data_IF_978219307023
#
_entry.id   IF_978219307023
#
_cell.length_a   1.000
_cell.length_b   1.000
_cell.length_c   1.000
_cell.angle_alpha   90.00
_cell.angle_beta   90.00
_cell.angle_gamma   90.00
#
_symmetry.space_group_name_H-M   'P 1'
#
loop_
_entity.id
_entity.type
_entity.pdbx_description
1 polymer ?
#
# COMPACT_ATOMS: atom_id res chain seq x y z
N UNK A 1 -22.01 36.41 10.46
CA UNK A 1 -20.42 37.05 10.69
C UNK A 1 -19.73 36.77 11.09
N UNK A 2 -18.74 35.65 10.60
CA UNK A 2 -17.61 35.00 11.07
C UNK A 2 -16.94 34.12 9.96
N UNK A 3 -16.61 34.46 8.80
CA UNK A 3 -16.01 33.62 7.65
C UNK A 3 -14.70 34.44 6.97
N UNK A 4 -14.33 35.57 7.73
CA UNK A 4 -12.88 36.25 7.47
C UNK A 4 -11.72 35.43 8.24
N UNK A 5 -12.10 35.87 9.86
CA UNK A 5 -11.12 35.14 10.63
C UNK A 5 -11.01 33.80 11.32
N UNK A 6 -11.77 33.09 10.23
CA UNK A 6 -11.87 31.64 10.85
C UNK A 6 -10.95 30.96 9.48
N UNK A 7 -11.03 31.68 8.07
CA UNK A 7 -10.48 31.49 7.18
C UNK A 7 -8.72 31.98 7.44
N UNK A 8 -8.51 33.26 7.84
CA UNK A 8 -7.82 33.87 8.51
C UNK A 8 -6.61 32.95 9.63
N UNK A 9 -7.44 32.43 10.75
CA UNK A 9 -7.23 31.48 11.73
C UNK A 9 -6.41 30.13 10.76
N UNK A 10 -7.01 29.46 9.65
CA UNK A 10 -6.14 28.48 8.86
C UNK A 10 -5.22 28.71 8.39
N UNK A 11 -5.13 30.22 7.55
CA UNK A 11 -4.10 31.03 6.63
C UNK A 11 -2.49 31.09 7.65
N UNK A 12 -3.28 31.56 8.97
CA UNK A 12 -2.33 31.60 10.23
C UNK A 12 -1.40 30.32 10.82
N UNK A 13 -2.55 28.93 10.63
CA UNK A 13 -1.81 28.29 11.39
C UNK A 13 -0.85 27.28 10.70
N UNK A 14 -0.31 27.58 9.97
CA UNK A 14 0.96 27.66 9.84
C UNK A 14 1.91 28.49 10.74
N UNK A 15 2.07 27.50 12.23
CA UNK A 15 2.84 28.25 13.00
C UNK A 15 4.25 28.57 12.14
N UNK A 16 4.04 29.63 12.83
CA UNK A 16 5.65 30.28 12.25
C UNK A 16 7.33 29.41 12.88
N UNK A 17 7.30 28.18 12.34
CA UNK A 17 8.68 27.56 12.95
C UNK A 17 9.89 28.42 12.59
N UNK A 18 9.93 28.92 13.64
CA UNK A 18 11.07 29.87 14.15
C UNK A 18 12.24 28.59 14.60
N UNK A 19 13.32 28.73 13.43
CA UNK A 19 14.42 27.69 13.69
C UNK A 19 15.50 28.46 14.99
N UNK A 20 16.35 27.46 15.75
CA UNK A 20 16.40 27.81 16.79
C UNK A 20 17.79 28.34 16.82
N UNK A 21 17.98 29.09 18.14
CA UNK A 21 19.90 30.17 17.62
C UNK A 21 20.86 28.43 17.40
N UNK A 22 21.81 28.60 16.27
CA UNK A 22 22.81 27.81 16.11
C UNK A 22 23.69 27.73 17.24
N UNK A 23 23.73 28.91 18.18
CA UNK A 23 24.64 29.01 19.61
C UNK A 23 24.39 27.73 20.52
N UNK A 24 23.10 27.64 20.28
CA UNK A 24 22.48 26.81 21.52
C UNK A 24 22.87 25.37 21.50
N UNK A 25 23.22 24.76 20.17
CA UNK A 25 23.69 23.69 19.66
C UNK A 25 24.32 22.74 20.58
N UNK A 26 25.64 23.39 21.35
CA UNK A 26 26.44 22.84 22.22
C UNK A 26 25.74 22.51 23.64
N UNK A 27 25.13 23.30 24.00
CA UNK A 27 24.64 23.59 24.93
C UNK A 27 23.73 21.89 25.04
N UNK A 28 23.03 21.83 23.89
CA UNK A 28 21.74 20.92 23.60
C UNK A 28 22.39 19.26 23.72
N UNK A 29 23.68 19.51 23.51
CA UNK A 29 24.22 18.13 23.00
C UNK A 29 24.87 18.14 21.92
N UNK A 30 24.24 18.82 21.06
CA UNK A 30 24.47 18.85 19.27
C UNK A 30 25.90 19.51 19.00
N UNK A 31 26.28 19.12 17.50
CA UNK A 31 27.56 19.46 17.01
C UNK A 31 27.58 20.47 16.70
N UNK A 32 28.15 21.64 16.55
CA UNK A 32 28.12 23.06 15.80
C UNK A 32 28.14 22.78 13.89
N UNK A 33 27.28 23.63 13.82
CA UNK A 33 27.10 24.14 12.22
C UNK A 33 28.14 25.00 11.92
N UNK A 34 28.40 25.06 10.37
CA UNK A 34 29.09 26.40 9.93
C UNK A 34 28.11 27.29 9.68
N UNK A 35 27.80 28.36 9.98
CA UNK A 35 26.95 29.56 9.39
C UNK A 35 27.54 30.45 8.81
N UNK A 36 26.51 31.32 8.02
CA UNK A 36 27.04 32.26 6.98
C UNK A 36 27.52 33.64 8.11
N UNK A 37 26.61 33.87 9.01
CA UNK A 37 26.98 35.07 9.90
C UNK A 37 28.82 35.12 10.94
N UNK A 38 28.29 33.69 11.78
CA UNK A 38 29.50 33.75 12.48
C UNK A 38 30.53 32.72 12.29
N UNK A 39 30.48 31.83 10.77
CA UNK A 39 31.34 30.55 10.73
C UNK A 39 31.12 29.56 11.51
N UNK A 40 32.25 28.56 11.48
CA UNK A 40 32.38 27.52 12.80
C UNK A 40 33.21 27.68 13.52
N UNK A 41 32.38 27.14 14.92
CA UNK A 41 33.14 27.81 15.97
C UNK A 41 34.37 27.07 16.22
N UNK A 42 35.58 27.37 15.73
CA UNK A 42 36.72 26.58 16.13
C UNK A 42 37.61 26.29 14.75
N UNK A 43 38.30 25.46 14.47
CA UNK A 43 38.43 24.79 13.40
C UNK A 43 37.60 23.96 12.54
N UNK A 44 37.77 24.32 11.22
CA UNK A 44 36.91 23.57 10.39
C UNK A 44 37.07 22.10 10.67
N UNK A 45 36.12 21.05 10.93
CA UNK A 45 36.25 19.99 10.24
C UNK A 45 36.64 18.95 9.45
N UNK A 46 37.00 18.32 9.03
CA UNK A 46 37.17 17.86 7.67
C UNK A 46 36.47 17.62 6.97
N UNK A 47 35.19 16.76 7.82
CA UNK A 47 33.65 16.41 6.93
C UNK A 47 33.10 17.57 6.36
N UNK A 48 33.23 18.67 6.92
CA UNK A 48 32.30 19.76 6.60
C UNK A 48 33.53 20.55 5.36
N UNK A 49 34.99 20.67 5.48
CA UNK A 49 35.31 21.18 4.71
C UNK A 49 35.47 20.26 3.17
N UNK A 50 35.30 18.83 3.23
CA UNK A 50 35.17 17.97 2.20
C UNK A 50 33.36 17.87 1.49
N UNK A 51 32.78 18.82 2.12
CA UNK A 51 31.06 19.32 1.41
C UNK A 51 31.41 20.49 1.11
N UNK A 52 32.08 21.42 1.59
CA UNK A 52 31.82 23.24 1.31
C UNK A 52 33.47 23.66 1.64
N UNK A 53 33.89 24.35 0.90
CA UNK A 53 35.02 25.29 1.20
C UNK A 53 34.60 26.74 0.96
N UNK A 54 35.13 27.70 2.61
CA UNK A 54 34.36 28.92 2.66
C UNK A 54 35.43 30.05 1.84
N UNK A 55 36.68 29.64 1.25
CA UNK A 55 37.22 30.23 0.64
C UNK A 55 36.98 30.52 -0.96
N UNK A 56 36.68 29.32 -1.42
CA UNK A 56 36.11 29.68 -3.01
C UNK A 56 34.71 29.98 -3.55
N UNK A 57 35.27 31.14 -4.36
CA UNK A 57 34.30 32.38 -4.59
C UNK A 57 33.32 31.88 -5.45
N UNK A 58 33.57 30.52 -6.08
CA UNK A 58 32.19 29.78 -7.07
C UNK A 58 31.67 28.90 -6.08
N UNK A 59 31.48 28.95 -4.85
CA UNK A 59 31.10 28.09 -4.17
C UNK A 59 29.86 29.19 -3.92
N UNK A 60 28.65 28.94 -4.09
CA UNK A 60 27.40 29.66 -3.30
C UNK A 60 27.71 29.73 -1.85
N UNK A 61 27.58 30.94 -1.28
CA UNK A 61 27.84 30.83 0.22
C UNK A 61 26.56 29.84 0.96
N UNK A 62 26.65 28.70 1.47
CA UNK A 62 25.79 28.36 2.16
C UNK A 62 25.02 28.60 3.11
N UNK A 63 23.89 29.09 3.85
CA UNK A 63 23.40 29.32 5.13
C UNK A 63 23.81 28.84 6.36
N UNK A 64 23.83 27.30 6.02
CA UNK A 64 24.12 26.40 7.19
C UNK A 64 25.08 25.48 6.29
N UNK A 65 25.84 24.38 7.19
CA UNK A 65 26.25 23.71 6.81
C UNK A 65 26.60 22.74 7.84
N UNK A 66 26.33 21.07 8.34
CA UNK A 66 26.66 20.28 8.95
C UNK A 66 25.66 19.52 9.31
N UNK A 67 25.48 18.16 10.17
CA UNK A 67 24.88 16.88 10.18
C UNK A 67 23.61 17.51 10.28
N UNK A 68 23.38 16.31 9.68
CA UNK A 68 21.70 16.19 10.15
C UNK A 68 20.95 15.95 10.97
N UNK A 69 21.68 15.64 12.12
CA UNK A 69 20.97 15.86 13.42
C UNK A 69 21.34 16.97 14.18
N UNK A 70 21.82 17.92 14.08
CA UNK A 70 22.35 19.29 14.60
C UNK A 70 21.13 20.05 13.44
N UNK A 71 21.08 19.95 12.18
CA UNK A 71 20.05 21.00 11.60
C UNK A 71 18.52 20.37 11.42
N UNK A 72 18.40 19.35 12.18
CA UNK A 72 16.93 18.93 12.31
C UNK A 72 16.46 19.75 13.73
N UNK A 73 17.44 19.41 15.02
CA UNK A 73 16.65 20.13 16.16
C UNK A 73 17.09 21.40 15.65
N UNK A 74 18.23 21.96 15.27
CA UNK A 74 17.76 24.00 14.89
C UNK A 74 15.73 24.06 14.42
N UNK A 75 15.64 22.93 13.16
CA UNK A 75 14.30 23.31 12.84
C UNK A 75 13.15 22.31 13.76
N UNK A 76 13.55 22.07 15.04
CA UNK A 76 12.72 21.69 15.67
C UNK A 76 11.39 20.24 14.74
N UNK A 77 12.73 19.42 14.57
CA UNK A 77 12.54 18.00 14.07
C UNK A 77 13.20 16.89 14.86
N UNK A 78 12.71 17.27 15.86
CA UNK A 78 13.11 16.05 17.01
C UNK A 78 12.78 14.73 16.60
N UNK A 79 11.64 14.26 16.16
CA UNK A 79 11.33 12.51 15.75
C UNK A 79 12.05 12.37 14.18
N UNK A 80 13.29 13.18 13.51
CA UNK A 80 13.50 13.28 12.61
C UNK A 80 15.23 13.06 13.29
N UNK A 81 15.36 13.40 14.35
CA UNK A 81 16.92 13.55 15.31
C UNK A 81 16.58 11.47 16.28
N UNK A 82 15.47 11.94 16.78
CA UNK A 82 15.37 10.23 17.15
C UNK A 82 15.48 8.89 16.29
N UNK A 83 14.90 9.13 14.93
CA UNK A 83 15.05 8.84 13.88
C UNK A 83 17.08 8.42 13.19
N UNK A 84 17.29 9.22 13.54
CA UNK A 84 19.33 9.24 13.07
C UNK A 84 19.36 8.07 14.24
N UNK A 85 19.19 7.94 15.52
CA UNK A 85 20.10 6.98 16.55
C UNK A 85 19.38 5.81 16.82
N UNK A 86 18.11 5.64 16.06
CA UNK A 86 17.34 4.36 15.90
C UNK A 86 17.60 3.37 15.58
N UNK A 87 17.72 1.89 15.63
CA UNK A 87 18.04 1.00 14.73
C UNK A 87 17.23 0.52 13.69
N UNK A 88 15.88 0.93 14.01
CA UNK A 88 14.83 0.31 13.30
C UNK A 88 14.61 1.29 12.10
N UNK A 89 15.78 2.41 11.76
CA UNK A 89 15.88 3.51 10.49
C UNK A 89 17.28 3.14 9.87
N UNK A 90 17.41 3.10 8.45
CA UNK A 90 18.64 3.11 8.15
C UNK A 90 19.40 4.90 7.71
N UNK A 91 18.81 5.48 8.66
CA UNK A 91 18.96 7.29 8.59
C UNK A 91 20.44 6.96 8.59
N UNK A 92 21.62 7.68 8.13
CA UNK A 92 22.45 8.24 8.52
C UNK A 92 23.13 9.66 8.87
N UNK A 93 24.15 10.02 9.80
CA UNK A 93 24.11 11.78 10.37
C UNK A 93 24.97 12.32 9.43
N UNK A 94 24.34 12.57 8.10
CA UNK A 94 25.63 12.85 6.90
C UNK A 94 25.48 14.72 7.34
N UNK A 95 26.78 14.97 7.10
CA UNK A 95 26.83 16.49 6.97
C UNK A 95 26.11 17.29 5.75
N UNK A 96 25.04 18.14 5.78
CA UNK A 96 24.22 18.59 4.65
C UNK A 96 24.54 19.56 4.40
N UNK A 97 23.99 20.59 3.25
CA UNK A 97 24.04 22.10 3.13
C UNK A 97 22.80 22.41 2.85
N UNK A 98 22.35 23.40 3.66
CA UNK A 98 21.34 24.41 3.35
C UNK A 98 21.90 25.69 2.74
N UNK A 99 21.16 25.83 1.20
CA UNK A 99 21.49 26.92 0.52
C UNK A 99 21.08 28.33 1.29
N UNK A 100 21.59 29.43 0.29
CA UNK A 100 21.16 30.85 1.07
C UNK A 100 20.10 31.20 1.80
N UNK A 101 19.05 31.04 0.45
CA UNK A 101 17.75 30.99 -0.12
C UNK A 101 16.77 29.62 0.81
N UNK A 102 17.09 28.62 1.66
CA UNK A 102 16.56 27.65 2.14
C UNK A 102 16.04 27.19 3.19
N UNK A 103 15.32 26.80 3.97
CA UNK A 103 15.11 26.64 5.28
C UNK A 103 15.29 25.50 5.20
N UNK A 104 15.60 25.15 6.89
CA UNK A 104 16.80 23.32 6.99
C UNK A 104 14.91 22.70 6.61
N UNK A 105 13.18 22.92 7.13
CA UNK A 105 12.45 22.47 6.34
C UNK A 105 12.19 21.88 5.27
N UNK A 106 12.37 22.85 4.27
CA UNK A 106 12.39 22.81 2.88
C UNK A 106 13.59 22.10 2.43
N UNK A 107 14.31 21.48 2.92
CA UNK A 107 15.53 20.27 2.04
C UNK A 107 14.83 18.94 2.53
N UNK A 108 13.57 18.88 3.22
CA UNK A 108 12.83 17.42 3.57
C UNK A 108 12.88 17.13 2.90
N UNK A 109 12.03 17.22 1.50
CA UNK A 109 11.67 16.41 0.66
C UNK A 109 12.75 16.10 -0.71
N UNK A 110 14.09 17.32 -0.97
CA UNK A 110 15.28 17.01 -1.26
C UNK A 110 15.69 15.69 -0.56
N UNK A 111 16.09 15.54 0.43
CA UNK A 111 16.22 14.58 1.40
C UNK A 111 15.62 13.01 1.13
N UNK A 112 14.25 13.17 1.24
CA UNK A 112 13.41 11.85 0.91
C UNK A 112 14.13 11.35 -0.12
N UNK A 113 13.72 12.22 -1.40
CA UNK A 113 14.33 11.62 -2.63
C UNK A 113 15.61 11.43 -3.13
N UNK A 114 16.22 11.74 -2.09
CA UNK A 114 17.66 11.13 -2.07
C UNK A 114 17.76 9.60 -1.35
N UNK A 115 17.18 9.56 -0.95
CA UNK A 115 16.97 8.15 0.02
C UNK A 115 17.34 8.45 1.35
N UNK A 116 17.92 9.88 2.12
CA UNK A 116 18.51 10.16 3.47
C UNK A 116 17.56 9.84 4.18
N UNK A 117 15.99 10.39 4.14
CA UNK A 117 14.86 10.43 4.96
C UNK A 117 14.36 9.28 4.64
N UNK A 118 13.97 8.06 5.41
CA UNK A 118 12.93 6.94 5.14
C UNK A 118 11.35 7.61 4.95
N UNK A 119 10.94 7.21 4.09
CA UNK A 119 9.60 7.40 3.62
C UNK A 119 8.54 7.32 4.69
N UNK A 120 8.60 6.41 5.89
CA UNK A 120 8.34 6.20 7.13
C UNK A 120 8.10 7.17 7.72
N UNK A 121 8.61 8.03 8.07
CA UNK A 121 9.61 9.71 8.62
C UNK A 121 8.81 10.40 8.22
N UNK A 122 9.19 10.53 6.91
CA UNK A 122 9.05 11.16 5.93
C UNK A 122 7.72 12.28 5.96
N UNK A 123 6.65 10.96 5.62
CA UNK A 123 5.38 10.98 5.76
C UNK A 123 4.68 11.84 6.78
N UNK A 124 5.24 12.24 8.04
CA UNK A 124 4.91 13.15 9.02
C UNK A 124 4.44 14.76 9.07
N UNK A 125 5.35 14.86 7.71
CA UNK A 125 5.96 16.14 7.16
C UNK A 125 5.73 16.62 5.85
N UNK A 126 4.70 15.68 5.09
CA UNK A 126 4.12 15.89 4.06
C UNK A 126 2.45 16.86 4.62
N UNK A 127 2.40 18.04 3.60
CA UNK A 127 1.27 19.10 3.66
C UNK A 127 0.59 18.89 2.82
N UNK A 128 -1.32 18.74 2.89
CA UNK A 128 -1.56 18.18 4.18
C UNK A 128 -1.07 16.86 4.62
N UNK A 129 -1.23 16.77 6.19
CA UNK A 129 -0.69 15.34 6.63
C UNK A 129 -1.64 14.65 5.78
N UNK A 130 -0.96 13.48 5.25
CA UNK A 130 -2.05 12.58 4.71
C UNK A 130 -3.07 12.20 5.26
N UNK A 131 -4.34 12.87 5.13
CA UNK A 131 -5.35 12.53 5.83
C UNK A 131 -5.66 11.02 5.21
N UNK A 132 -5.03 9.94 6.29
CA UNK A 132 -5.37 8.50 5.89
C UNK A 132 -6.89 8.88 6.46
N UNK A 133 -7.22 9.06 4.71
CA UNK A 133 -8.92 8.48 4.93
C UNK A 133 -8.67 7.15 4.61
N UNK A 134 -8.11 6.60 5.58
CA UNK A 134 -8.77 5.38 6.43
C UNK A 134 -10.63 5.56 6.18
N UNK A 135 -11.17 5.17 4.99
CA UNK A 135 -12.97 5.40 5.32
C UNK A 135 -12.82 4.02 6.50
N UNK A 136 -12.55 4.94 7.28
CA UNK A 136 -13.22 3.96 8.72
C UNK A 136 -14.78 4.03 8.05
N UNK A 137 -15.08 3.10 7.33
CA UNK A 137 -16.57 2.36 7.30
C UNK A 137 -17.46 2.14 9.03
N UNK A 138 -17.73 2.84 9.28
CA UNK A 138 -18.46 2.05 10.39
C UNK A 138 -18.31 0.68 10.25
N UNK A 139 -18.12 -0.31 11.23
CA UNK A 139 -18.13 -1.93 11.35
C UNK A 139 -19.49 -2.11 11.40
N UNK A 140 -20.26 -2.02 10.13
CA UNK A 140 -21.47 -2.85 10.13
C UNK A 140 -21.38 -3.95 9.54
N UNK A 141 -21.83 -4.51 11.23
CA UNK A 141 -22.01 -6.63 10.77
C UNK A 141 -22.60 -6.55 9.33
N UNK A 142 -22.53 -7.39 8.59
CA UNK A 142 -23.32 -7.23 7.34
C UNK A 142 -24.14 -9.01 7.52
N UNK A 143 -25.19 -8.90 8.25
CA UNK A 143 -25.92 -10.31 7.94
C UNK A 143 -26.06 -11.03 6.63
N UNK A 144 -26.46 -11.93 6.58
CA UNK A 144 -26.48 -13.00 5.53
C UNK A 144 -27.69 -12.80 5.28
N UNK A 145 -28.46 -12.21 4.38
CA UNK A 145 -29.98 -12.04 3.68
C UNK A 145 -30.73 -13.08 4.23
N UNK A 146 -31.91 -13.37 5.33
CA UNK A 146 -32.65 -14.36 5.33
C UNK A 146 -33.41 -14.99 4.06
N UNK A 147 -33.23 -14.70 3.37
CA UNK A 147 -34.10 -15.43 2.40
C UNK A 147 -32.71 -16.13 1.76
N UNK A 148 -31.25 -16.03 1.79
CA UNK A 148 -30.54 -17.24 1.54
C UNK A 148 -30.14 -18.47 2.01
N UNK A 149 -30.61 -19.34 1.60
CA UNK A 149 -30.90 -20.60 2.60
C UNK A 149 -29.68 -21.48 2.02
N UNK A 150 -29.67 -22.67 2.63
CA UNK A 150 -28.70 -23.98 2.15
C UNK A 150 -28.69 -24.61 0.84
N UNK A 151 -29.75 -24.37 0.39
CA UNK A 151 -30.08 -25.05 -0.69
C UNK A 151 -29.48 -23.71 -1.95
N UNK A 152 -29.31 -24.11 -3.10
CA UNK A 152 -28.79 -22.97 -4.19
C UNK A 152 -29.87 -22.31 -5.21
N UNK A 153 -30.13 -20.92 -4.94
CA UNK A 153 -30.97 -20.55 -5.88
C UNK A 153 -30.79 -19.07 -6.41
N UNK A 154 -31.04 -18.81 -7.64
CA UNK A 154 -31.18 -17.61 -8.18
C UNK A 154 -31.59 -16.28 -7.47
N UNK A 155 -31.37 -15.19 -7.45
CA UNK A 155 -32.00 -14.05 -6.85
C UNK A 155 -31.99 -12.81 -7.65
N UNK A 156 -32.03 -11.79 -7.77
CA UNK A 156 -31.64 -10.73 -8.24
C UNK A 156 -30.66 -9.82 -7.34
N UNK A 157 -29.81 -9.36 -7.96
CA UNK A 157 -28.58 -8.69 -7.36
C UNK A 157 -28.90 -7.46 -6.79
N UNK A 158 -30.30 -6.58 -6.88
CA UNK A 158 -30.56 -5.45 -6.16
C UNK A 158 -31.46 -5.95 -5.14
N UNK A 159 -31.82 -7.12 -5.20
CA UNK A 159 -32.51 -7.78 -3.74
C UNK A 159 -31.68 -8.15 -2.45
N UNK A 160 -30.73 -8.68 -3.08
CA UNK A 160 -29.72 -8.90 -1.95
C UNK A 160 -29.05 -8.07 -1.79
N UNK A 161 -28.44 -6.92 -2.87
CA UNK A 161 -27.32 -5.23 -2.73
C UNK A 161 -28.59 -4.70 -3.11
N UNK A 162 -29.11 -3.78 -2.05
CA UNK A 162 -29.64 -2.44 -2.64
C UNK A 162 -28.89 -1.24 -3.24
N UNK A 163 -27.67 -1.05 -2.71
CA UNK A 163 -26.71 -0.40 -3.06
C UNK A 163 -25.58 -1.13 -4.00
N UNK A 164 -26.20 -1.77 -5.01
CA UNK A 164 -25.24 -2.43 -6.06
C UNK A 164 -25.22 -1.79 -7.18
N UNK A 165 -24.41 -1.46 -7.87
CA UNK A 165 -24.52 -1.02 -9.19
C UNK A 165 -24.30 -2.03 -9.98
N UNK A 166 -25.68 -1.94 -10.73
CA UNK A 166 -25.67 -3.78 -11.54
C UNK A 166 -24.90 -3.67 -12.62
N UNK A 167 -24.34 -2.74 -13.43
CA UNK A 167 -23.43 -2.94 -13.89
C UNK A 167 -21.91 -2.26 -14.02
N UNK A 168 -21.08 -3.14 -14.02
CA UNK A 168 -21.32 -4.48 -14.99
C UNK A 168 -21.43 -5.78 -14.37
N UNK A 169 -22.39 -5.99 -13.31
CA UNK A 169 -22.42 -7.54 -12.66
C UNK A 169 -23.88 -7.88 -13.85
N UNK A 170 -24.15 -9.27 -13.05
CA UNK A 170 -25.22 -9.63 -14.05
C UNK A 170 -26.26 -8.92 -13.20
N UNK A 171 -27.89 -9.43 -13.70
CA UNK A 171 -28.64 -8.72 -13.21
C UNK A 171 -29.36 -9.84 -11.62
N UNK A 172 -28.81 -11.06 -11.95
CA UNK A 172 -29.21 -12.20 -11.44
C UNK A 172 -27.92 -13.29 -10.99
N UNK A 173 -27.63 -13.74 -9.54
CA UNK A 173 -27.01 -14.19 -9.18
C UNK A 173 -27.33 -15.59 -8.19
N UNK A 174 -26.54 -16.86 -8.49
CA UNK A 174 -26.93 -17.95 -7.38
C UNK A 174 -26.65 -17.62 -6.11
N UNK A 175 -26.93 -18.09 -5.35
CA UNK A 175 -26.32 -17.69 -3.91
C UNK A 175 -26.53 -18.63 -3.10
N UNK A 176 -26.11 -19.88 -2.13
CA UNK A 176 -26.50 -20.37 -0.99
C UNK A 176 -25.69 -20.17 0.56
N UNK A 177 -26.13 -20.30 1.75
CA UNK A 177 -25.26 -20.56 2.76
C UNK A 177 -24.87 -21.33 3.45
N UNK A 178 -23.61 -21.85 3.61
CA UNK A 178 -22.62 -22.89 3.85
C UNK A 178 -22.97 -22.94 5.80
N UNK A 179 -23.62 -23.63 6.59
CA UNK A 179 -23.09 -23.63 7.90
C UNK A 179 -21.49 -23.97 8.29
N UNK A 180 -21.11 -23.63 9.33
CA UNK A 180 -19.44 -23.87 9.74
C UNK A 180 -19.20 -25.28 10.04
N UNK A 181 -20.13 -26.37 10.24
CA UNK A 181 -19.93 -27.23 11.40
C UNK A 181 -18.82 -28.38 10.62
N UNK A 182 -18.16 -27.92 9.47
CA UNK A 182 -17.15 -28.91 8.69
C UNK A 182 -16.01 -28.06 8.93
N UNK A 183 -14.68 -28.94 9.08
CA UNK A 183 -13.32 -28.92 8.91
C UNK A 183 -13.54 -28.44 6.94
N UNK A 184 -11.94 -27.26 7.02
CA UNK A 184 -11.82 -26.87 5.96
C UNK A 184 -11.95 -27.71 4.73
N UNK A 185 -10.99 -28.73 5.36
CA UNK A 185 -10.98 -29.86 3.62
C UNK A 185 -12.36 -30.31 3.32
N UNK A 186 -13.03 -30.60 4.30
CA UNK A 186 -14.38 -31.31 4.12
C UNK A 186 -15.43 -30.22 3.63
N UNK A 187 -15.33 -29.02 3.80
CA UNK A 187 -15.78 -28.31 3.07
C UNK A 187 -15.86 -27.49 1.95
N UNK A 188 -14.38 -27.68 1.33
CA UNK A 188 -13.88 -27.51 0.37
C UNK A 188 -14.59 -28.75 -1.20
N UNK A 189 -14.22 -29.94 -0.59
CA UNK A 189 -15.06 -30.92 -1.13
C UNK A 189 -16.31 -31.25 -1.30
N UNK A 190 -16.74 -30.58 -0.29
CA UNK A 190 -18.43 -30.94 -0.52
C UNK A 190 -19.05 -29.58 -1.56
N UNK A 191 -18.35 -28.22 -1.43
CA UNK A 191 -18.70 -27.23 -2.40
C UNK A 191 -18.45 -28.00 -3.95
N UNK A 192 -17.19 -28.27 -3.77
CA UNK A 192 -16.91 -28.73 -5.16
C UNK A 192 -17.59 -29.92 -5.74
N UNK A 193 -18.24 -31.16 -5.31
CA UNK A 193 -18.61 -31.80 -5.30
C UNK A 193 -21.31 -31.88 -5.59
N UNK A 194 -21.11 -30.53 -4.66
CA UNK A 194 -22.62 -30.90 -4.63
C UNK A 194 -22.80 -29.47 -5.20
N UNK A 195 -22.18 -28.08 -5.57
CA UNK A 195 -22.50 -26.79 -5.64
C UNK A 195 -21.73 -26.09 -6.53
N UNK A 196 -20.47 -26.75 -6.77
CA UNK A 196 -19.99 -26.20 -8.43
C UNK A 196 -20.30 -27.14 -9.78
N UNK A 197 -20.46 -28.26 -9.46
CA UNK A 197 -20.84 -28.88 -10.89
C UNK A 197 -21.97 -28.18 -11.92
N UNK A 198 -22.74 -27.42 -11.02
CA UNK A 198 -24.18 -27.07 -12.07
C UNK A 198 -23.28 -25.52 -12.73
N UNK A 199 -22.44 -24.74 -12.59
CA UNK A 199 -21.87 -23.51 -13.42
C UNK A 199 -21.08 -24.15 -14.63
N UNK A 200 -20.26 -25.27 -14.11
CA UNK A 200 -19.76 -25.86 -15.28
C UNK A 200 -18.46 -25.05 -15.69
N UNK A 201 -17.59 -25.36 -16.78
CA UNK A 201 -16.10 -24.88 -17.05
C UNK A 201 -14.66 -24.62 -15.78
N UNK A 202 -14.21 -24.10 -16.19
CA UNK A 202 -13.21 -23.21 -15.73
C UNK A 202 -13.76 -22.31 -14.62
N UNK A 203 -13.74 -21.71 -13.31
CA UNK A 203 -14.07 -20.74 -12.39
C UNK A 203 -12.91 -20.20 -11.60
N UNK A 204 -12.87 -19.18 -11.34
CA UNK A 204 -12.43 -17.92 -10.54
C UNK A 204 -12.98 -17.82 -9.55
N UNK A 205 -12.06 -18.12 -7.99
CA UNK A 205 -12.75 -17.82 -6.85
C UNK A 205 -12.14 -16.15 -5.84
N UNK A 206 -12.86 -15.97 -5.52
CA UNK A 206 -12.46 -14.45 -4.68
C UNK A 206 -13.29 -14.84 -3.12
N UNK A 207 -11.96 -15.03 -2.43
CA UNK A 207 -12.65 -14.95 -0.92
C UNK A 207 -12.26 -13.72 -0.17
N UNK A 208 -12.94 -13.31 0.70
CA UNK A 208 -13.47 -12.50 1.79
C UNK A 208 -13.87 -11.87 2.66
N UNK A 209 -14.25 -10.99 3.27
CA UNK A 209 -15.21 -10.56 4.35
C UNK A 209 -16.36 -10.16 3.80
N UNK A 210 -17.78 -10.44 4.19
CA UNK A 210 -18.92 -10.21 4.02
C UNK A 210 -19.24 -8.89 3.74
N UNK A 211 -18.32 -7.64 4.35
CA UNK A 211 -18.12 -6.44 4.28
C UNK A 211 -17.79 -6.01 3.20
N UNK A 212 -16.47 -6.87 2.80
CA UNK A 212 -15.61 -6.53 1.07
C UNK A 212 -16.69 -7.13 0.23
N UNK A 213 -17.52 -8.20 0.43
CA UNK A 213 -18.49 -8.47 -0.48
C UNK A 213 -19.40 -7.28 -0.80
N UNK A 214 -19.84 -6.68 -0.35
CA UNK A 214 -21.46 -5.29 -0.01
C UNK A 214 -20.46 -4.36 -0.70
N UNK A 215 -19.18 -3.74 -0.34
CA UNK A 215 -18.33 -2.71 -0.98
C UNK A 215 -18.11 -3.64 -2.18
N UNK A 216 -17.56 -4.77 -2.93
CA UNK A 216 -17.53 -4.96 -4.56
C UNK A 216 -18.32 -5.02 -4.72
N UNK A 217 -19.89 -5.32 -4.55
CA UNK A 217 -21.06 -5.33 -5.19
C UNK A 217 -21.49 -3.65 -5.73
N UNK A 218 -21.34 -2.66 -4.29
CA UNK A 218 -21.68 -1.33 -4.79
C UNK A 218 -20.61 -0.45 -5.56
N UNK A 219 -19.62 -0.94 -5.73
CA UNK A 219 -18.58 -0.60 -6.90
C UNK A 219 -17.26 -1.60 -6.46
N UNK A 220 -17.11 -2.68 -7.51
CA UNK A 220 -15.62 -3.58 -7.93
C UNK A 220 -14.57 -3.07 -8.57
N UNK A 221 -13.70 -2.21 -7.45
CA UNK A 221 -12.18 -1.81 -7.57
C UNK A 221 -11.70 -2.81 -7.33
N UNK A 222 -10.13 -2.40 -7.82
CA UNK A 222 -8.61 -2.51 -7.25
C UNK A 222 -8.65 -2.59 -5.96
N UNK A 223 -8.05 -3.51 -5.25
CA UNK A 223 -7.80 -3.38 -3.62
C UNK A 223 -6.65 -2.63 -3.81
N UNK A 224 -6.53 -1.97 -2.67
CA UNK A 224 -4.86 -1.18 -2.27
C UNK A 224 -5.12 -1.65 -0.86
N UNK A 225 -4.39 -2.71 -0.22
CA UNK A 225 -3.96 -3.17 1.22
C UNK A 225 -2.47 -2.69 1.62
N UNK A 226 -2.24 -1.74 2.76
CA UNK A 226 -1.61 -0.84 3.20
C UNK A 226 -0.63 -2.32 4.12
N UNK A 227 -1.50 -3.44 4.39
CA UNK A 227 -1.03 -4.55 5.75
C UNK A 227 -0.79 -5.94 4.91
N UNK A 228 -1.43 -6.18 3.43
CA UNK A 228 -1.84 -7.65 3.11
C UNK A 228 -0.03 -7.90 2.32
N UNK A 229 -0.05 -8.46 2.68
CA UNK A 229 1.80 -9.46 2.01
C UNK A 229 0.96 -10.20 1.18
N UNK A 230 -0.31 -10.22 0.73
CA UNK A 230 -1.05 -10.94 -0.13
C UNK A 230 -1.39 -10.35 -2.06
N UNK A 231 -0.52 -8.99 -1.70
CA UNK A 231 -0.59 -8.33 -3.19
C UNK A 231 0.94 -8.33 -3.69
N UNK A 232 0.98 -9.29 -4.07
CA UNK A 232 1.94 -10.13 -5.13
C UNK A 232 2.38 -8.83 -6.38
N UNK A 233 1.31 -8.51 -6.68
CA UNK A 233 1.71 -8.28 -8.13
C UNK A 233 1.09 -6.75 -7.64
N UNK A 234 0.86 -6.05 -6.54
CA UNK A 234 0.41 -4.47 -6.71
C UNK A 234 -1.13 -4.46 -6.56
N UNK A 235 -1.79 -3.38 -6.75
CA UNK A 235 -2.75 -2.78 -6.67
C UNK A 235 -4.10 -3.61 -8.12
N UNK A 236 -5.08 -4.58 -7.53
CA UNK A 236 -5.47 -5.34 -8.17
C UNK A 236 -6.91 -6.22 -7.45
N UNK A 237 -7.54 -6.89 -8.70
CA UNK A 237 -8.90 -7.31 -7.84
C UNK A 237 -8.24 -8.85 -8.06
N UNK A 238 -7.62 -9.50 -6.91
CA UNK A 238 -7.25 -10.60 -6.54
C UNK A 238 -8.27 -11.78 -6.66
N UNK A 239 -8.18 -13.16 -7.73
CA UNK A 239 -8.80 -14.11 -7.89
C UNK A 239 -8.05 -15.75 -8.15
N UNK A 240 -8.49 -16.66 -7.61
CA UNK A 240 -7.84 -17.52 -7.87
C UNK A 240 -8.61 -19.32 -8.34
N UNK A 241 -8.20 -20.23 -9.38
CA UNK A 241 -8.71 -21.03 -9.53
C UNK A 241 -8.83 -22.16 -8.75
N UNK A 242 -8.03 -21.72 -6.85
CA UNK A 242 -8.10 -22.61 -5.77
C UNK A 242 -9.08 -22.16 -5.01
N UNK A 243 -10.30 -22.91 -5.15
CA UNK A 243 -11.01 -23.16 -4.11
C UNK A 243 -10.60 -23.30 -2.44
N UNK A 244 -9.91 -23.76 -2.36
CA UNK A 244 -9.05 -24.24 -1.28
C UNK A 244 -8.53 -22.93 -0.66
N UNK A 245 -8.06 -21.76 -1.39
CA UNK A 245 -6.92 -20.72 -0.99
C UNK A 245 -8.44 -19.60 -0.74
N UNK A 246 -9.15 -19.19 -2.28
CA UNK A 246 -10.16 -18.47 -1.62
C UNK A 246 -10.92 -18.80 0.00
N UNK A 247 -10.97 -20.41 0.19
CA UNK A 247 -11.56 -20.46 1.17
C UNK A 247 -10.82 -19.66 2.52
N UNK A 248 -9.04 -19.71 1.98
CA UNK A 248 -8.60 -19.05 3.85
C UNK A 248 -9.09 -17.56 3.66
N UNK A 249 -9.09 -17.08 2.53
CA UNK A 249 -9.27 -15.65 2.35
C UNK A 249 -10.47 -15.01 2.80
N UNK A 250 -11.50 -16.20 2.45
CA UNK A 250 -13.04 -15.91 3.40
C UNK A 250 -12.84 -15.71 4.37
N UNK A 251 -12.19 -16.82 5.47
CA UNK A 251 -12.25 -16.90 6.49
C UNK A 251 -13.55 -17.97 7.44
N UNK A 252 -13.68 -17.66 8.86
CA UNK A 252 -14.68 -18.63 9.34
C UNK A 252 -16.04 -17.53 8.68
N UNK A 253 -16.50 -16.45 8.42
CA UNK A 253 -17.65 -15.40 8.59
C UNK A 253 -17.64 -14.65 7.60
N UNK A 254 -17.16 -15.17 6.36
CA UNK A 254 -16.93 -14.40 4.87
C UNK A 254 -17.99 -14.77 4.02
N UNK A 255 -17.43 -14.73 2.58
CA UNK A 255 -18.27 -14.93 1.41
C UNK A 255 -16.94 -15.85 0.28
N UNK A 256 -17.39 -16.08 -0.56
CA UNK A 256 -16.70 -16.45 -1.61
C UNK A 256 -17.45 -16.35 -2.64
N UNK A 257 -16.91 -15.47 -3.60
CA UNK A 257 -17.54 -14.92 -4.92
C UNK A 257 -17.03 -15.71 -5.87
N UNK A 258 -17.69 -16.62 -6.88
CA UNK A 258 -17.53 -17.70 -7.81
C UNK A 258 -17.61 -16.61 -9.27
N UNK A 259 -16.80 -16.74 -9.85
CA UNK A 259 -17.02 -16.34 -11.36
C UNK A 259 -16.95 -17.44 -12.39
N UNK A 260 -17.48 -17.84 -13.39
CA UNK A 260 -17.05 -18.34 -14.42
C UNK A 260 -15.84 -17.72 -15.11
N UNK A 261 -14.73 -18.52 -15.79
CA UNK A 261 -13.57 -18.23 -16.04
C UNK A 261 -13.69 -17.21 -17.32
N UNK A 262 -13.75 -15.80 -17.18
CA UNK A 262 -13.77 -14.82 -18.05
C UNK A 262 -13.17 -14.80 -19.28
N UNK A 263 -13.37 -14.62 -20.66
CA UNK A 263 -12.75 -14.74 -21.80
C UNK A 263 -11.52 -13.31 -21.75
N UNK A 264 -10.32 -13.85 -21.28
CA UNK A 264 -9.52 -12.40 -21.17
C UNK A 264 -8.71 -12.46 -22.93
N UNK A 265 -8.65 -13.07 -24.06
CA UNK A 265 -8.35 -13.18 -25.36
C UNK A 265 -8.34 -11.57 -25.75
N UNK A 266 -9.13 -11.17 -25.41
CA UNK A 266 -9.32 -9.48 -26.20
C UNK A 266 -8.13 -8.62 -25.03
N UNK A 267 -7.69 -9.21 -24.47
CA UNK A 267 -6.92 -8.25 -23.12
C UNK A 267 -5.31 -8.43 -22.72
N UNK A 268 -4.74 -7.80 -22.94
CA UNK A 268 -2.92 -7.99 -22.24
C UNK A 268 -3.24 -9.20 -21.15
N UNK A 269 -2.90 -10.29 -21.42
CA UNK A 269 -2.61 -11.43 -20.07
C UNK A 269 -1.04 -11.38 -20.25
N UNK A 270 -0.79 -11.18 -18.63
CA UNK A 270 0.94 -11.32 -18.11
C UNK A 270 1.14 -12.27 -17.25
N UNK A 271 2.07 -12.99 -18.08
CA UNK A 271 2.49 -14.55 -16.99
C UNK A 271 3.74 -14.32 -16.87
N UNK A 272 4.47 -13.85 -15.49
CA UNK A 272 5.54 -13.64 -15.53
C UNK A 272 6.43 -14.79 -15.42
N UNK A 273 7.69 -14.80 -15.98
CA UNK A 273 8.65 -15.71 -15.56
C UNK A 273 9.06 -15.27 -13.98
N UNK A 274 10.27 -16.58 -13.62
CA UNK A 274 10.53 -16.54 -12.35
C UNK A 274 11.36 -15.40 -12.07
N UNK A 275 12.17 -14.84 -13.06
CA UNK A 275 12.88 -13.66 -12.57
C UNK A 275 12.06 -12.12 -12.38
N UNK A 276 11.28 -12.10 -13.66
CA UNK A 276 10.13 -10.88 -13.28
C UNK A 276 9.13 -11.22 -12.07
N UNK A 277 8.60 -12.30 -11.98
CA UNK A 277 7.80 -12.48 -10.71
C UNK A 277 8.48 -12.28 -9.27
N UNK A 278 10.09 -12.91 -9.45
CA UNK A 278 10.37 -12.27 -7.89
C UNK A 278 10.86 -10.91 -7.71
N UNK A 279 10.94 -10.22 -8.66
CA UNK A 279 11.22 -8.58 -9.10
C UNK A 279 10.08 -7.96 -8.84
N UNK A 280 8.49 -8.24 -9.24
CA UNK A 280 7.41 -7.57 -8.92
C UNK A 280 7.31 -8.11 -7.17
N UNK A 281 7.17 -9.20 -6.54
CA UNK A 281 6.42 -9.42 -5.76
C UNK A 281 7.71 -9.02 -4.58
N UNK A 282 8.53 -8.80 -5.12
CA UNK A 282 9.71 -7.51 -3.67
C UNK A 282 9.49 -6.49 -3.58
N UNK A 283 8.99 -5.73 -4.93
CA UNK A 283 8.74 -4.34 -5.12
C UNK A 283 7.66 -4.14 -4.48
N UNK A 284 6.30 -4.91 -4.18
CA UNK A 284 5.00 -4.97 -3.99
C UNK A 284 5.14 -5.29 -2.35
N UNK A 285 5.58 -6.09 -1.77
CA UNK A 285 5.80 -6.54 -0.65
C UNK A 285 6.51 -5.90 -0.09
N UNK A 286 7.19 -4.41 -0.24
CA UNK A 286 8.33 -3.85 0.22
C UNK A 286 9.69 -4.44 0.73
N UNK A 287 9.84 -5.42 0.27
CA UNK A 287 11.27 -5.97 0.43
C UNK A 287 12.41 -5.36 -0.76
N UNK A 288 13.67 -5.28 -0.21
CA UNK A 288 14.97 -4.33 -1.50
C UNK A 288 15.05 -5.62 -2.56
N UNK A 289 15.04 -5.09 -3.59
CA UNK A 289 15.37 -5.31 -4.73
C UNK A 289 16.99 -5.20 -4.90
N UNK A 290 17.69 -6.62 -5.33
CA UNK A 290 18.68 -6.57 -5.81
C UNK A 290 19.55 -5.44 -6.08
N UNK A 291 18.50 -4.81 -7.37
CA UNK A 291 19.54 -3.46 -7.66
C UNK A 291 18.10 -2.46 -7.44
N UNK A 292 18.30 -1.29 -7.02
CA UNK A 292 17.70 0.02 -6.49
C UNK A 292 17.09 0.70 -7.96
N UNK A 293 18.05 0.69 -9.40
CA UNK A 293 17.25 1.03 -10.52
C UNK A 293 16.77 0.12 -11.07
N UNK A 294 16.68 -1.07 -10.66
CA UNK A 294 15.77 -2.42 -11.39
C UNK A 294 14.61 -1.63 -11.70
N UNK A 295 14.23 -1.40 -13.08
CA UNK A 295 12.78 -0.73 -13.66
C UNK A 295 11.58 -2.27 -13.45
N UNK A 296 10.60 -2.21 -13.19
CA UNK A 296 9.33 -3.02 -12.97
C UNK A 296 9.29 -3.53 -14.64
N UNK A 297 9.11 -4.81 -14.93
CA UNK A 297 9.17 -5.68 -16.19
C UNK A 297 8.25 -4.87 -16.94
N UNK A 298 8.42 -4.88 -18.49
CA UNK A 298 7.09 -4.21 -19.43
C UNK A 298 6.11 -4.63 -19.08
N UNK A 299 6.06 -5.84 -19.31
CA UNK A 299 4.44 -6.76 -19.04
C UNK A 299 3.73 -6.29 -17.63
N UNK A 300 4.29 -5.89 -16.96
CA UNK A 300 3.53 -5.72 -15.56
C UNK A 300 2.80 -4.58 -15.81
N UNK A 301 3.57 -3.45 -16.54
CA UNK A 301 3.45 -1.78 -17.10
C UNK A 301 1.86 -2.14 -17.90
N UNK A 302 1.99 -3.03 -18.80
CA UNK A 302 0.85 -2.83 -19.78
C UNK A 302 -0.24 -3.74 -19.39
N UNK A 303 0.12 -4.77 -18.67
CA UNK A 303 -0.70 -6.01 -18.33
C UNK A 303 -2.29 -5.78 -18.08
N UNK A 304 -3.32 -5.67 -18.69
CA UNK A 304 -4.44 -6.07 -17.99
C UNK A 304 -5.11 -7.15 -16.52
N UNK A 305 -4.70 -7.93 -17.14
CA UNK A 305 -4.56 -9.55 -16.03
C UNK A 305 -3.02 -9.70 -16.23
N UNK A 306 -2.81 -10.07 -14.59
CA UNK A 306 -1.88 -10.97 -14.73
C UNK A 306 -2.03 -12.02 -13.80
N UNK A 307 -1.44 -13.15 -14.32
CA UNK A 307 -1.32 -14.92 -13.70
C UNK A 307 -0.01 -15.01 -13.50
N UNK A 308 -0.50 -15.04 -12.04
CA UNK A 308 1.16 -15.75 -11.22
C UNK A 308 1.06 -16.88 -9.97
N UNK A 309 2.10 -17.30 -9.74
CA UNK A 309 2.35 -17.73 -8.27
C UNK A 309 2.01 -17.31 -6.85
N UNK A 310 1.17 -17.15 -6.06
CA UNK A 310 0.99 -16.53 -4.89
C UNK A 310 2.68 -16.80 -4.00
N UNK A 311 2.31 -16.05 -3.51
CA UNK A 311 3.69 -15.67 -2.30
C UNK A 311 3.43 -16.97 -1.06
N UNK A 312 4.67 -17.97 -0.61
CA UNK A 312 4.20 -18.59 0.31
C UNK A 312 5.64 -18.14 1.21
N UNK A 313 5.29 -17.48 2.82
CA UNK A 313 6.58 -17.62 3.87
C UNK A 313 7.38 -18.49 3.44
N UNK A 314 8.87 -18.04 3.42
CA UNK A 314 9.79 -19.30 3.79
C UNK A 314 10.09 -19.95 4.99
N UNK A 315 9.75 -21.19 5.33
CA UNK A 315 9.91 -22.21 6.16
C UNK A 315 10.57 -21.83 7.54
N UNK A 316 11.73 -20.33 7.57
CA UNK A 316 13.10 -19.87 8.42
C UNK A 316 12.92 -18.40 8.38
N UNK A 317 11.93 -17.93 8.15
CA UNK A 317 12.14 -16.48 8.53
C UNK A 317 12.76 -15.55 7.13
N UNK A 318 13.17 -16.26 6.47
CA UNK A 318 14.22 -15.44 5.46
C UNK A 318 13.77 -14.23 4.55
N UNK A 319 14.45 -13.48 4.17
CA UNK A 319 14.32 -12.33 3.71
C UNK A 319 14.12 -12.65 1.86
N UNK A 320 13.82 -14.54 1.54
CA UNK A 320 13.36 -14.53 0.27
C UNK A 320 11.50 -15.17 0.42
N UNK A 321 11.49 -14.38 -0.78
CA UNK A 321 9.85 -14.99 -1.21
C UNK A 321 9.76 -16.13 -2.09
N UNK A 322 9.13 -17.10 -1.59
CA UNK A 322 9.55 -18.03 -2.55
C UNK A 322 7.35 -18.30 -2.96
N UNK A 323 7.90 -18.63 -4.31
CA UNK A 323 6.45 -18.75 -5.30
C UNK A 323 5.79 -20.16 -4.96
N UNK A 324 4.61 -20.01 -4.46
CA UNK A 324 3.56 -21.45 -3.90
C UNK A 324 2.95 -21.99 -5.05
N UNK A 325 2.18 -23.31 -4.74
CA UNK A 325 1.67 -23.97 -6.19
C UNK A 325 0.28 -23.59 -6.40
N UNK A 326 -0.14 -22.37 -5.27
CA UNK A 326 -1.21 -22.00 -6.19
C UNK A 326 -1.29 -20.60 -6.89
N UNK A 327 -1.86 -20.68 -7.77
CA UNK A 327 -1.88 -19.54 -9.15
C UNK A 327 -3.11 -18.61 -8.09
N UNK A 328 -2.78 -17.03 -8.47
CA UNK A 328 -3.61 -16.34 -8.87
C UNK A 328 -3.27 -15.24 -10.23
N UNK A 329 -4.82 -14.65 -10.30
CA UNK A 329 -5.23 -14.47 -11.44
C UNK A 329 -5.18 -13.20 -10.62
N UNK A 330 -4.80 -11.49 -10.95
CA UNK A 330 -5.38 -10.31 -10.80
C UNK A 330 -5.07 -9.29 -12.18
N UNK A 331 -6.49 -9.22 -11.79
CA UNK A 331 -7.65 -7.98 -13.04
C UNK A 331 -7.04 -6.52 -12.24
N UNK A 332 -6.52 -5.69 -13.27
CA UNK A 332 -6.04 -4.65 -12.80
C UNK A 332 -6.84 -3.16 -13.66
N UNK A 333 -7.34 -3.34 -14.76
CA UNK A 333 -7.70 -2.45 -15.81
C UNK A 333 -9.65 -2.18 -15.64
N UNK A 334 -10.03 -1.18 -16.02
CA UNK A 334 -11.21 -1.30 -16.10
C UNK A 334 -12.41 -2.33 -16.99
N UNK A 335 -11.60 -2.55 -17.89
CA UNK A 335 -12.04 -3.54 -19.19
C UNK A 335 -11.89 -4.79 -18.64
N UNK A 336 -11.18 -5.00 -17.91
CA UNK A 336 -10.85 -6.50 -17.45
C UNK A 336 -11.59 -6.53 -16.39
N UNK A 337 -11.40 -5.43 -15.27
CA UNK A 337 -12.81 -6.00 -13.94
C UNK A 337 -14.22 -5.83 -14.74
N UNK A 338 -14.38 -4.83 -15.25
CA UNK A 338 -15.89 -5.14 -16.23
C UNK A 338 -15.99 -6.65 -16.86
N UNK A 339 -14.81 -7.51 -17.34
CA UNK A 339 -14.95 -8.78 -17.81
C UNK A 339 -15.31 -9.64 -16.80
N UNK A 340 -14.96 -9.72 -15.44
CA UNK A 340 -14.71 -10.37 -14.54
C UNK A 340 -15.95 -10.10 -13.80
N UNK A 341 -16.59 -8.93 -13.40
CA UNK A 341 -17.90 -8.42 -12.64
C UNK A 341 -18.91 -8.60 -13.37
N UNK A 342 -19.16 -9.15 -14.96
CA UNK A 342 -20.00 -9.48 -15.95
C UNK A 342 -20.32 -11.14 -15.74
N UNK A 343 -18.96 -12.07 -14.96
CA UNK A 343 -19.03 -13.83 -15.18
C UNK A 343 -19.35 -13.83 -13.31
N UNK A 344 -19.62 -13.30 -12.94
CA UNK A 344 -20.32 -13.47 -11.39
C UNK A 344 -21.43 -14.60 -11.75
N UNK A 345 -21.47 -15.63 -11.16
CA UNK A 345 -22.19 -16.71 -11.24
C UNK A 345 -22.87 -17.26 -10.03
N UNK A 346 -22.03 -17.08 -9.17
CA UNK A 346 -22.23 -17.80 -7.69
C UNK A 346 -21.75 -17.33 -6.36
N UNK A 347 -22.32 -16.84 -5.13
CA UNK A 347 -22.02 -16.20 -4.05
C UNK A 347 -22.15 -16.96 -3.02
N UNK A 348 -21.08 -17.54 -2.34
CA UNK A 348 -21.00 -18.79 -1.34
C UNK A 348 -20.53 -17.79 -0.32
N UNK A 349 -22.06 -17.95 0.97
CA UNK A 349 -22.29 -17.15 2.11
C UNK A 349 -21.79 -18.27 3.24
N UNK A 350 -20.87 -18.01 4.28
CA UNK A 350 -21.14 -18.52 5.76
C UNK A 350 -21.02 -17.79 6.70
N UNK A 351 -22.22 -19.14 7.73
CA UNK A 351 -22.50 -18.92 9.03
C UNK A 351 -21.90 -19.58 10.02
#
# INVERSE_FOLDING_TARGET
MSTAEEIESIRNGAADYVEKDPRDLVANGFRPVWTMEDGYPGPLPDDIAEVFDPEDPRDKVPRLVGPMSSLFWLAGLDDLVAAIDSPEFTMQDQVIRIPYNARIRTMLPLLHDEGRIPGAVYRNYLMPPPVLSVAAFPARHVPIPPSITSTVKTYDLENLFPFCNPQPFPQQVQSIKITQEWKKSRRCREIQRNVLPSLGGDLLFRGLSRRALVSSMACLFPVISPHNMDQDFGPGIYTTPSLELALEYAGREGAVMVFRNPDFRSLEVWEPNAQEWSTVTRYWTGRPLSNPSQQAPSGWKSADVIKGSTTKEAPRGGDLLVPSNDTQVVVRTCPATSLLAASLALIIWFD
#
